data_IF_905833640417
#
_entry.id   IF_905833640417
#
_cell.length_a   1.000
_cell.length_b   1.000
_cell.length_c   1.000
_cell.angle_alpha   90.00
_cell.angle_beta   90.00
_cell.angle_gamma   90.00
#
_symmetry.space_group_name_H-M   'P 1'
#
loop_
_entity.id
_entity.type
_entity.pdbx_description
1 polymer ?
#
# COMPACT_ATOMS: atom_id res chain seq x y z
N UNK A 1 -14.70 29.01 -42.78
CA UNK A 1 -14.88 28.16 -41.92
C UNK A 1 -13.25 27.16 -42.11
N UNK A 2 -12.78 27.55 -41.01
CA UNK A 2 -11.85 26.51 -40.67
C UNK A 2 -11.91 25.50 -40.45
N UNK A 3 -11.42 24.20 -41.10
CA UNK A 3 -11.54 23.08 -41.01
C UNK A 3 -10.34 22.80 -39.99
N UNK A 4 -11.23 22.59 -38.48
CA UNK A 4 -10.28 21.83 -37.35
C UNK A 4 -9.94 20.13 -37.32
N UNK A 5 -8.94 20.30 -37.69
CA UNK A 5 -8.95 18.48 -37.90
C UNK A 5 -8.99 18.16 -36.68
N UNK A 6 -9.61 17.44 -36.21
CA UNK A 6 -9.47 16.72 -34.72
C UNK A 6 -8.80 15.35 -34.66
N UNK A 7 -7.68 15.33 -33.93
CA UNK A 7 -6.96 14.01 -34.12
C UNK A 7 -7.33 13.57 -32.50
N UNK A 8 -7.41 12.26 -32.94
CA UNK A 8 -7.35 11.49 -30.90
C UNK A 8 -6.17 10.41 -31.81
N UNK A 9 -5.47 11.01 -30.16
CA UNK A 9 -4.24 9.96 -29.47
C UNK A 9 -4.79 8.79 -28.86
N UNK A 10 -4.39 7.59 -29.00
CA UNK A 10 -4.85 6.45 -29.11
C UNK A 10 -3.50 5.55 -28.26
N UNK A 11 -3.56 4.96 -26.69
CA UNK A 11 -2.52 3.86 -26.94
C UNK A 11 -2.74 2.82 -26.64
N UNK A 12 -2.04 1.91 -27.28
CA UNK A 12 -2.63 0.39 -27.66
C UNK A 12 -1.62 -0.35 -27.30
N UNK A 13 -0.94 -1.33 -26.29
CA UNK A 13 -0.57 -2.67 -25.65
C UNK A 13 -1.21 -3.92 -26.10
N UNK A 14 0.06 -4.33 -26.42
CA UNK A 14 -0.54 -6.37 -26.82
C UNK A 14 0.01 -7.05 -26.18
N UNK A 15 -0.19 -8.34 -25.94
CA UNK A 15 0.76 -9.70 -24.97
C UNK A 15 1.52 -9.99 -26.05
N UNK A 16 1.77 -9.43 -27.12
CA UNK A 16 3.16 -9.62 -28.40
C UNK A 16 3.35 -8.67 -28.91
N UNK A 17 4.87 -8.59 -29.14
CA UNK A 17 5.01 -7.82 -30.59
C UNK A 17 4.48 -8.23 -31.89
N UNK A 18 3.95 -9.59 -32.08
CA UNK A 18 3.17 -9.86 -33.02
C UNK A 18 1.96 -9.66 -33.20
N UNK A 19 1.39 -9.23 -31.69
CA UNK A 19 0.25 -8.66 -31.73
C UNK A 19 0.03 -7.71 -32.09
N UNK A 20 0.85 -7.20 -31.33
CA UNK A 20 0.95 -5.66 -31.50
C UNK A 20 0.98 -4.68 -32.94
N UNK A 21 2.19 -5.74 -33.91
CA UNK A 21 2.09 -5.26 -35.16
C UNK A 21 0.76 -5.56 -35.74
N UNK A 22 -0.15 -6.72 -35.64
CA UNK A 22 -1.33 -7.12 -36.56
C UNK A 22 -2.09 -5.84 -36.36
N UNK A 23 -1.85 -5.51 -34.97
CA UNK A 23 -3.27 -4.42 -34.23
C UNK A 23 -2.55 -3.14 -35.01
N UNK A 24 -1.63 -2.62 -34.89
CA UNK A 24 -0.77 -1.40 -36.08
C UNK A 24 -1.11 -1.62 -37.26
N UNK A 25 -1.03 -2.58 -37.93
CA UNK A 25 -1.49 -2.58 -39.29
C UNK A 25 -3.09 -2.46 -39.38
N UNK A 26 -3.92 -3.64 -39.03
CA UNK A 26 -5.07 -3.23 -39.11
C UNK A 26 -5.85 -1.74 -38.84
N UNK A 27 -5.05 -0.80 -37.74
CA UNK A 27 -5.41 0.60 -37.42
C UNK A 27 -4.85 1.16 -38.76
N UNK A 28 -4.12 0.87 -39.92
CA UNK A 28 -3.68 2.00 -40.53
C UNK A 28 -4.26 2.01 -41.60
N UNK A 29 -4.78 0.68 -41.89
CA UNK A 29 -6.46 0.59 -42.82
C UNK A 29 -7.63 1.80 -42.35
N UNK A 30 -6.96 2.17 -41.45
CA UNK A 30 -8.55 3.29 -41.17
C UNK A 30 -7.45 4.83 -40.94
N UNK A 31 -6.73 4.82 -41.48
CA UNK A 31 -6.04 6.22 -41.54
C UNK A 31 -5.11 6.40 -40.26
N UNK A 32 -4.71 5.47 -39.41
CA UNK A 32 -4.26 5.80 -38.13
C UNK A 32 -2.75 6.02 -38.55
N UNK A 33 -2.30 6.98 -37.94
CA UNK A 33 -0.55 7.20 -37.89
C UNK A 33 0.26 6.76 -36.98
N UNK A 34 1.28 5.99 -37.41
CA UNK A 34 2.39 5.50 -35.96
C UNK A 34 2.97 6.62 -35.69
N UNK A 35 2.93 7.56 -34.34
CA UNK A 35 3.89 8.21 -33.48
C UNK A 35 4.95 7.42 -33.38
N UNK A 36 5.88 8.39 -33.70
CA UNK A 36 7.51 7.73 -34.05
C UNK A 36 8.11 7.16 -32.59
N UNK A 37 8.97 6.36 -33.14
CA UNK A 37 9.52 5.68 -32.08
C UNK A 37 10.87 6.81 -31.38
N UNK A 38 10.70 7.77 -31.37
CA UNK A 38 11.85 8.68 -30.54
C UNK A 38 11.93 8.29 -29.13
N UNK A 39 13.11 8.12 -28.47
CA UNK A 39 13.30 8.69 -27.11
C UNK A 39 12.91 9.98 -26.50
N UNK A 40 12.34 9.25 -25.18
CA UNK A 40 11.89 10.22 -24.68
C UNK A 40 12.53 11.18 -24.44
N UNK A 41 11.43 12.64 -24.51
CA UNK A 41 12.01 13.93 -23.98
C UNK A 41 12.64 13.92 -22.71
N UNK A 42 12.93 14.93 -22.66
CA UNK A 42 13.39 15.45 -20.59
C UNK A 42 13.61 17.01 -20.74
N UNK A 43 13.08 17.56 -19.71
CA UNK A 43 13.58 19.16 -19.53
C UNK A 43 13.79 18.96 -17.99
N UNK A 44 15.13 20.14 -17.23
CA UNK A 44 14.94 20.23 -16.05
C UNK A 44 13.96 20.89 -15.17
N UNK A 45 14.20 20.02 -13.75
CA UNK A 45 13.64 20.71 -12.93
C UNK A 45 14.06 22.08 -12.68
N UNK A 46 12.64 22.93 -13.04
CA UNK A 46 13.31 24.38 -12.33
C UNK A 46 13.42 24.94 -10.89
N UNK A 47 13.49 23.97 -10.08
CA UNK A 47 13.59 24.55 -8.66
C UNK A 47 13.84 22.94 -8.17
N UNK A 48 14.30 22.88 -6.99
CA UNK A 48 14.06 21.47 -5.74
C UNK A 48 12.53 21.56 -5.56
N UNK A 49 11.97 20.01 -6.00
CA UNK A 49 10.77 19.92 -5.42
C UNK A 49 9.66 20.54 -6.82
N UNK A 50 9.71 21.22 -7.96
CA UNK A 50 9.14 21.48 -8.89
C UNK A 50 9.34 20.80 -9.96
N UNK A 51 8.45 20.92 -11.23
CA UNK A 51 8.40 20.08 -12.31
C UNK A 51 8.29 21.04 -13.15
N UNK A 52 8.68 20.81 -14.71
CA UNK A 52 8.67 21.61 -15.94
C UNK A 52 7.37 21.53 -16.36
N UNK A 53 6.61 22.23 -16.78
CA UNK A 53 5.70 22.28 -18.11
C UNK A 53 5.76 20.69 -18.75
N UNK A 54 4.42 19.96 -18.80
CA UNK A 54 4.21 18.90 -19.64
C UNK A 54 4.88 17.74 -18.91
N UNK A 55 5.56 17.55 -18.21
CA UNK A 55 6.08 16.30 -17.28
C UNK A 55 4.92 15.28 -17.18
N UNK A 56 5.76 13.86 -17.45
CA UNK A 56 4.90 12.51 -17.40
C UNK A 56 4.35 12.30 -16.16
N UNK A 57 3.52 12.36 -16.18
CA UNK A 57 2.32 11.56 -14.35
C UNK A 57 2.70 10.30 -14.43
N UNK A 58 3.43 9.38 -14.01
CA UNK A 58 3.39 7.75 -13.90
C UNK A 58 2.17 7.41 -13.11
N UNK A 59 1.66 5.59 -13.34
CA UNK A 59 0.73 4.71 -13.30
C UNK A 59 1.73 3.78 -12.41
N UNK A 60 0.40 2.91 -11.28
CA UNK A 60 1.12 1.66 -10.64
C UNK A 60 1.72 0.81 -11.59
N UNK A 61 1.81 0.80 -12.75
CA UNK A 61 2.00 0.03 -13.77
C UNK A 61 3.63 0.09 -14.60
N UNK A 62 4.08 -1.41 -14.16
CA UNK A 62 4.93 -1.27 -15.00
C UNK A 62 5.68 -0.69 -16.22
N UNK A 63 6.85 0.14 -16.34
CA UNK A 63 7.00 1.12 -17.37
C UNK A 63 8.27 1.67 -17.91
N UNK A 64 8.28 1.13 -19.15
CA UNK A 64 9.55 1.61 -19.75
C UNK A 64 9.87 3.20 -20.72
N UNK A 65 11.06 3.35 -20.48
CA UNK A 65 11.03 4.72 -21.27
C UNK A 65 12.04 4.34 -22.61
N UNK A 66 12.17 5.19 -23.21
CA UNK A 66 13.39 4.65 -24.76
C UNK A 66 14.37 5.89 -24.34
N UNK A 67 15.72 5.36 -24.52
CA UNK A 67 17.01 6.10 -24.39
C UNK A 67 17.92 5.43 -25.56
N UNK A 68 18.45 6.18 -26.27
CA UNK A 68 19.50 6.09 -27.18
C UNK A 68 19.30 4.68 -27.90
N UNK A 69 17.27 4.89 -28.13
CA UNK A 69 16.93 3.96 -29.03
C UNK A 69 16.99 2.47 -28.44
N UNK A 70 17.24 2.64 -27.36
CA UNK A 70 16.47 1.48 -26.47
C UNK A 70 15.29 1.52 -25.51
N UNK A 71 14.83 -0.06 -25.27
CA UNK A 71 14.31 0.28 -24.43
C UNK A 71 14.46 -0.22 -22.50
N UNK A 72 14.42 0.95 -21.73
CA UNK A 72 14.83 0.55 -20.62
C UNK A 72 13.83 0.78 -19.43
N UNK A 73 13.30 -0.13 -18.41
CA UNK A 73 12.66 -0.34 -17.75
C UNK A 73 12.85 0.80 -16.36
N UNK A 74 11.87 1.24 -15.91
CA UNK A 74 11.92 2.27 -14.95
C UNK A 74 11.94 1.60 -13.80
N UNK A 75 12.87 1.95 -12.73
CA UNK A 75 13.05 1.48 -11.39
C UNK A 75 11.81 2.25 -10.95
N UNK A 76 11.01 1.76 -9.41
CA UNK A 76 10.25 2.11 -8.71
C UNK A 76 8.68 2.42 -9.38
N UNK A 77 7.64 1.17 -9.49
CA UNK A 77 6.46 1.36 -9.52
C UNK A 77 5.21 1.70 -8.70
N UNK A 78 5.22 2.91 -9.02
CA UNK A 78 4.13 3.41 -8.02
C UNK A 78 3.56 5.16 -9.09
N UNK A 79 2.08 5.26 -8.87
CA UNK A 79 1.62 6.11 -9.84
C UNK A 79 1.89 7.61 -8.57
N UNK A 80 1.26 8.59 -9.60
CA UNK A 80 1.72 9.77 -8.83
C UNK A 80 2.95 10.35 -8.70
N UNK A 81 3.80 9.63 -9.63
CA UNK A 81 5.52 10.13 -9.31
C UNK A 81 5.91 10.51 -11.20
N UNK A 82 6.87 10.65 -10.92
CA UNK A 82 7.94 11.51 -12.27
C UNK A 82 8.95 10.15 -12.44
N UNK A 83 8.95 10.39 -13.69
CA UNK A 83 10.02 10.04 -14.28
C UNK A 83 11.40 10.67 -14.63
N UNK A 84 12.24 10.07 -13.62
CA UNK A 84 13.97 11.03 -13.61
C UNK A 84 14.82 10.06 -14.48
N UNK A 85 15.48 10.67 -15.62
CA UNK A 85 16.58 9.33 -16.27
C UNK A 85 18.02 10.16 -15.78
N UNK A 86 18.45 9.04 -16.26
CA UNK A 86 19.99 9.26 -15.58
C UNK A 86 20.86 8.81 -17.19
N UNK A 87 21.30 9.56 -18.02
CA UNK A 87 21.47 9.58 -19.66
C UNK A 87 23.08 9.00 -19.58
N UNK A 88 23.82 9.28 -18.40
CA UNK A 88 25.58 8.33 -18.09
C UNK A 88 25.23 6.93 -17.76
N UNK A 89 24.26 6.44 -17.18
CA UNK A 89 23.98 5.39 -16.80
C UNK A 89 22.77 4.29 -17.86
N UNK A 90 22.10 5.29 -18.63
CA UNK A 90 21.03 4.27 -19.48
C UNK A 90 20.24 3.92 -18.48
N UNK A 91 19.84 4.63 -17.38
CA UNK A 91 18.97 4.44 -16.42
C UNK A 91 17.72 5.54 -16.38
N UNK A 92 16.55 5.05 -15.69
CA UNK A 92 15.48 5.71 -15.61
C UNK A 92 15.08 5.18 -14.31
N UNK A 93 14.09 6.33 -13.53
CA UNK A 93 13.44 6.14 -11.71
C UNK A 93 12.32 6.78 -12.21
N UNK A 94 11.25 6.04 -11.19
CA UNK A 94 10.28 6.91 -10.44
C UNK A 94 10.53 7.80 -9.46
N UNK A 95 10.39 9.08 -9.04
CA UNK A 95 10.43 9.76 -7.51
C UNK A 95 9.07 10.96 -7.72
N UNK A 96 9.14 10.88 -6.23
CA UNK A 96 8.39 11.55 -6.00
C UNK A 96 8.74 13.00 -5.84
N UNK A 97 7.26 14.13 -6.28
CA UNK A 97 7.68 15.01 -6.29
C UNK A 97 9.09 16.08 -5.29
N UNK A 98 8.20 15.70 -4.54
CA UNK A 98 9.16 15.89 -3.12
C UNK A 98 10.74 15.75 -3.32
N UNK A 99 11.51 14.97 -3.57
CA UNK A 99 12.05 14.32 -4.24
C UNK A 99 13.17 14.58 -5.32
N UNK A 100 12.60 15.56 -6.01
CA UNK A 100 12.96 16.10 -7.60
C UNK A 100 13.95 16.99 -6.66
N UNK A 101 15.22 17.29 -7.92
CA UNK A 101 16.03 18.80 -7.08
C UNK A 101 16.54 19.24 -8.39
N UNK A 102 16.92 20.29 -8.37
CA UNK A 102 16.80 21.64 -9.43
C UNK A 102 18.08 21.06 -10.97
N UNK A 103 17.64 20.69 -11.72
CA UNK A 103 18.23 20.41 -13.08
C UNK A 103 18.28 19.05 -13.05
N UNK A 104 17.24 18.62 -12.24
CA UNK A 104 16.97 16.85 -12.11
C UNK A 104 16.02 16.59 -14.49
N UNK A 105 17.08 15.51 -14.97
CA UNK A 105 16.45 15.67 -16.17
C UNK A 105 14.62 14.71 -16.24
N UNK A 106 13.76 15.59 -15.78
CA UNK A 106 12.56 14.96 -15.70
C UNK A 106 12.08 14.80 -17.40
N UNK A 107 11.19 13.19 -17.16
CA UNK A 107 10.69 12.95 -18.49
C UNK A 107 9.31 14.04 -18.85
N UNK A 108 8.88 14.79 -19.68
CA UNK A 108 7.84 15.44 -20.76
C UNK A 108 7.43 14.78 -21.61
N UNK A 109 6.09 15.19 -21.80
CA UNK A 109 5.16 14.56 -23.10
C UNK A 109 4.77 12.90 -22.76
N UNK A 110 4.82 12.13 -24.22
CA UNK A 110 4.00 10.83 -24.17
C UNK A 110 5.05 9.89 -25.01
N UNK A 111 6.00 10.79 -25.71
CA UNK A 111 7.05 10.17 -26.88
C UNK A 111 7.80 9.39 -25.86
N UNK A 112 8.23 7.96 -26.37
CA UNK A 112 9.02 7.46 -26.10
C UNK A 112 9.07 6.52 -24.56
N UNK A 113 7.73 6.93 -23.89
CA UNK A 113 7.04 5.89 -23.00
C UNK A 113 6.34 4.60 -23.04
N UNK A 114 6.48 3.56 -23.31
CA UNK A 114 5.46 2.33 -22.62
C UNK A 114 5.64 1.98 -21.57
N UNK A 115 4.06 2.22 -20.96
CA UNK A 115 2.92 1.41 -19.85
C UNK A 115 2.76 0.01 -20.04
N UNK A 116 3.43 -1.05 -19.37
CA UNK A 116 3.38 -3.10 -19.60
C UNK A 116 1.88 -2.77 -18.92
N UNK A 117 0.54 -3.71 -19.73
CA UNK A 117 -0.38 -3.98 -19.01
C UNK A 117 -0.18 -5.00 -18.00
N UNK A 118 -0.31 -5.39 -17.02
CA UNK A 118 -0.68 -6.51 -16.27
C UNK A 118 -2.03 -7.36 -16.81
N UNK A 119 -1.11 -8.46 -17.68
CA UNK A 119 -2.28 -9.40 -18.50
C UNK A 119 -2.88 -10.11 -17.20
N UNK A 120 -4.35 -9.87 -17.44
CA UNK A 120 -5.54 -10.42 -16.35
C UNK A 120 -5.39 -11.80 -17.70
N UNK A 121 -4.57 -12.73 -16.03
CA UNK A 121 -5.20 -14.08 -16.59
C UNK A 121 -6.03 -14.82 -16.87
N UNK A 122 -6.53 -14.67 -17.95
CA UNK A 122 -7.99 -15.38 -18.01
C UNK A 122 -8.45 -16.41 -17.51
N UNK A 123 -6.99 -16.89 -17.22
CA UNK A 123 -6.94 -18.26 -16.14
C UNK A 123 -7.62 -18.01 -14.64
N UNK A 124 -8.45 -18.95 -14.71
CA UNK A 124 -9.79 -18.67 -13.64
C UNK A 124 -9.33 -18.92 -12.01
N UNK A 125 -7.80 -18.78 -11.78
CA UNK A 125 -6.91 -18.91 -10.22
C UNK A 125 -6.69 -17.64 -9.12
N UNK A 126 -7.01 -16.82 -9.93
CA UNK A 126 -6.74 -15.75 -8.86
C UNK A 126 -7.92 -14.79 -8.29
N UNK A 127 -8.68 -14.72 -7.54
CA UNK A 127 -10.00 -14.30 -6.99
C UNK A 127 -11.25 -13.98 -8.44
N UNK A 128 -11.18 -15.51 -9.45
CA UNK A 128 -12.08 -15.52 -10.62
C UNK A 128 -13.57 -15.17 -10.30
N UNK A 129 -14.19 -15.97 -8.88
CA UNK A 129 -15.18 -15.89 -8.53
C UNK A 129 -15.83 -14.29 -8.24
N UNK A 130 -14.78 -13.52 -8.19
CA UNK A 130 -14.94 -12.43 -8.20
C UNK A 130 -15.44 -11.54 -9.08
N UNK A 131 -15.66 -11.69 -9.88
CA UNK A 131 -16.22 -10.32 -10.87
C UNK A 131 -17.23 -9.53 -11.15
N UNK A 132 -17.45 -8.96 -9.39
CA UNK A 132 -17.57 -7.80 -9.11
C UNK A 132 -16.55 -6.89 -7.32
N UNK A 133 -16.35 -6.17 -7.81
CA UNK A 133 -15.21 -5.35 -6.61
C UNK A 133 -15.60 -5.49 -5.30
N UNK A 134 -17.14 -5.33 -4.99
CA UNK A 134 -17.45 -5.69 -3.78
C UNK A 134 -18.64 -6.27 -3.89
N UNK A 135 -18.17 -7.58 -2.91
CA UNK A 135 -19.39 -8.82 -2.80
C UNK A 135 -20.16 -8.65 -1.49
N UNK A 136 -21.31 -8.14 -1.18
CA UNK A 136 -21.95 -8.51 0.30
C UNK A 136 -22.82 -10.01 0.03
N UNK A 137 -22.61 -10.79 -1.49
CA UNK A 137 -23.89 -11.87 -1.71
C UNK A 137 -22.42 -12.83 -1.48
N UNK A 138 -21.69 -12.92 -1.23
CA UNK A 138 -21.23 -14.38 -1.38
C UNK A 138 -20.56 -14.63 0.32
N UNK A 139 -20.36 -15.95 0.23
CA UNK A 139 -20.00 -16.65 1.88
C UNK A 139 -18.74 -15.88 2.32
N UNK A 140 -18.82 -14.78 3.46
CA UNK A 140 -17.42 -14.13 3.75
C UNK A 140 -16.57 -15.26 3.82
N UNK A 141 -16.99 -16.50 4.95
CA UNK A 141 -15.64 -17.35 4.81
C UNK A 141 -15.09 -18.29 3.53
N UNK A 142 -15.87 -18.34 2.57
CA UNK A 142 -15.25 -19.31 1.49
C UNK A 142 -13.95 -17.73 1.09
N UNK A 143 -14.04 -16.57 1.43
CA UNK A 143 -13.03 -15.65 0.52
C UNK A 143 -12.01 -15.59 1.90
N UNK A 144 -12.51 -15.48 2.94
CA UNK A 144 -11.44 -15.88 4.12
C UNK A 144 -10.32 -16.46 4.38
N UNK A 145 -10.98 -18.07 3.74
CA UNK A 145 -10.12 -18.92 3.80
C UNK A 145 -8.95 -18.79 2.29
N UNK A 146 -9.75 -18.17 1.21
CA UNK A 146 -8.90 -17.81 0.21
C UNK A 146 -8.03 -16.95 0.42
N UNK A 147 -8.33 -15.99 1.30
CA UNK A 147 -7.21 -14.62 1.61
C UNK A 147 -6.06 -15.70 2.66
N UNK A 148 -6.07 -16.35 3.25
CA UNK A 148 -5.66 -17.55 4.18
C UNK A 148 -4.87 -18.70 3.54
N UNK A 149 -5.17 -18.75 2.29
CA UNK A 149 -4.49 -19.60 1.60
C UNK A 149 -3.41 -18.97 1.24
N UNK A 150 -3.87 -18.07 0.43
CA UNK A 150 -2.55 -16.71 -0.33
C UNK A 150 -1.73 -16.51 0.70
N UNK A 151 -2.59 -16.15 1.74
CA UNK A 151 -0.89 -15.84 2.88
C UNK A 151 0.23 -16.91 3.09
N UNK A 152 -0.68 -18.28 3.12
CA UNK A 152 0.40 -19.34 2.93
C UNK A 152 0.86 -19.57 2.24
N UNK A 153 0.74 -19.06 0.81
CA UNK A 153 1.10 -19.29 -0.58
C UNK A 153 2.30 -18.54 -0.29
N UNK A 154 2.17 -16.65 -0.27
CA UNK A 154 2.92 -16.24 0.20
C UNK A 154 3.94 -16.86 1.47
N UNK A 155 3.76 -16.62 1.89
CA UNK A 155 4.93 -16.88 3.24
C UNK A 155 5.56 -18.27 2.72
N UNK A 156 5.30 -19.32 2.18
CA UNK A 156 6.14 -20.15 1.73
C UNK A 156 7.03 -20.32 0.96
N UNK A 157 7.00 -19.42 -0.02
CA UNK A 157 8.07 -18.95 -1.31
C UNK A 157 8.73 -17.99 -0.77
N UNK A 158 8.53 -17.47 0.56
CA UNK A 158 9.53 -16.41 1.16
C UNK A 158 9.25 -14.80 0.72
N UNK A 159 7.77 -14.48 0.17
CA UNK A 159 7.09 -13.39 -0.26
C UNK A 159 6.69 -12.71 1.13
N UNK A 160 6.82 -11.21 0.68
CA UNK A 160 6.50 -10.27 1.96
C UNK A 160 4.60 -10.07 2.01
N UNK A 161 4.30 -10.54 3.19
CA UNK A 161 3.10 -9.94 3.64
C UNK A 161 2.80 -8.41 4.53
N UNK A 162 2.32 -7.42 3.99
CA UNK A 162 1.93 -6.06 4.65
C UNK A 162 1.05 -5.99 5.68
N UNK A 163 0.61 -5.25 6.45
CA UNK A 163 -0.77 -5.42 7.24
C UNK A 163 -0.67 -3.72 7.24
N UNK A 164 -1.81 -3.36 7.05
CA UNK A 164 -1.85 -1.65 7.47
C UNK A 164 -3.25 -1.91 8.01
N UNK A 165 -2.86 -1.35 9.68
CA UNK A 165 -4.15 -1.45 10.12
C UNK A 165 -4.00 -0.28 10.91
N UNK A 166 -5.58 -0.08 11.18
CA UNK A 166 -6.18 1.22 12.18
C UNK A 166 -6.67 0.62 13.74
N UNK A 167 -6.56 1.45 14.29
CA UNK A 167 -7.00 1.61 16.07
C UNK A 167 -8.35 1.02 15.84
N UNK A 168 -9.28 0.72 15.43
CA UNK A 168 -10.54 0.05 15.25
C UNK A 168 -9.91 -1.56 15.50
N UNK A 169 -8.94 -2.37 15.04
CA UNK A 169 -8.81 -3.53 15.63
C UNK A 169 -8.25 -3.95 16.97
N UNK A 170 -7.59 -2.69 18.25
CA UNK A 170 -7.54 -2.68 19.00
C UNK A 170 -9.27 -2.61 19.82
N UNK A 171 -10.09 -1.58 19.29
CA UNK A 171 -11.25 -1.21 20.02
C UNK A 171 -12.35 -2.41 20.24
N UNK A 172 -12.03 -3.27 18.60
CA UNK A 172 -13.16 -4.17 18.25
C UNK A 172 -12.51 -5.30 19.33
N UNK A 173 -11.49 -5.50 20.13
CA UNK A 173 -10.91 -6.70 20.52
C UNK A 173 -10.55 -7.54 19.17
N UNK A 174 -9.87 -6.99 18.40
CA UNK A 174 -9.41 -7.86 17.28
C UNK A 174 -7.54 -7.98 17.38
N UNK A 175 -7.49 -7.19 18.27
CA UNK A 175 -5.72 -7.00 18.50
C UNK A 175 -4.93 -8.42 18.70
N UNK A 176 -5.63 -9.28 20.03
CA UNK A 176 -4.84 -10.86 19.98
C UNK A 176 -4.76 -11.70 19.02
N UNK A 177 -5.83 -11.15 17.77
CA UNK A 177 -5.60 -12.06 16.58
C UNK A 177 -4.52 -12.24 15.71
N UNK A 178 -4.56 -10.72 15.84
CA UNK A 178 -3.41 -9.87 14.56
C UNK A 178 -2.26 -9.86 15.61
N UNK A 179 -1.94 -10.06 16.70
CA UNK A 179 -1.03 -10.25 17.49
C UNK A 179 -0.44 -12.08 17.21
N UNK A 180 -1.49 -12.41 17.48
CA UNK A 180 -1.18 -14.31 16.79
C UNK A 180 -0.70 -14.66 15.40
N UNK A 181 -1.34 -13.90 14.35
CA UNK A 181 -1.05 -13.93 12.77
C UNK A 181 0.06 -13.25 13.07
N UNK A 182 0.87 -12.48 13.27
CA UNK A 182 2.18 -11.94 13.47
C UNK A 182 3.12 -12.56 14.02
N UNK A 183 2.78 -13.34 15.37
CA UNK A 183 3.81 -14.40 16.11
C UNK A 183 3.82 -15.50 15.35
N UNK A 184 2.44 -15.96 13.97
CA UNK A 184 2.55 -16.91 13.01
C UNK A 184 3.99 -16.44 12.09
N UNK A 185 4.31 -15.55 12.05
CA UNK A 185 5.09 -14.86 10.67
C UNK A 185 4.27 -15.11 9.63
N UNK A 186 2.99 -14.06 9.15
CA UNK A 186 2.24 -14.10 8.49
C UNK A 186 2.27 -12.19 8.34
N UNK A 187 3.03 -11.71 8.83
CA UNK A 187 3.21 -10.13 8.61
C UNK A 187 4.82 -9.80 8.94
N UNK A 188 5.16 -9.50 7.47
CA UNK A 188 6.66 -8.82 7.60
C UNK A 188 7.06 -7.26 7.56
N UNK A 189 5.60 -6.81 7.06
CA UNK A 189 5.52 -4.98 7.78
C UNK A 189 4.56 -4.46 8.40
N UNK A 190 4.24 -3.73 9.38
CA UNK A 190 2.87 -3.39 9.17
C UNK A 190 3.24 -2.05 9.23
N UNK A 191 2.21 -1.29 8.59
CA UNK A 191 1.94 0.50 8.68
C UNK A 191 0.68 0.97 10.02
N UNK A 192 0.80 1.75 10.21
CA UNK A 192 -0.27 2.33 11.13
C UNK A 192 -0.03 3.49 11.45
N UNK A 193 -0.66 4.43 12.63
CA UNK A 193 -0.52 5.65 12.88
C UNK A 193 -0.30 5.76 14.42
N UNK A 194 0.08 6.76 15.01
CA UNK A 194 0.29 6.49 16.74
C UNK A 194 -0.97 6.50 17.36
N UNK A 195 -2.24 6.14 16.97
CA UNK A 195 -3.25 5.63 17.73
C UNK A 195 -3.60 3.90 18.12
N UNK A 196 -3.24 3.45 16.93
CA UNK A 196 -3.10 1.83 16.84
C UNK A 196 -2.11 1.80 17.74
N UNK A 197 -1.04 2.40 17.57
CA UNK A 197 -0.21 1.72 18.57
C UNK A 197 -0.12 2.41 20.04
N UNK A 198 -0.89 3.26 20.42
CA UNK A 198 -0.82 3.74 21.70
C UNK A 198 -2.49 3.08 22.25
N UNK A 199 -3.15 2.39 21.82
CA UNK A 199 -4.43 1.85 21.88
C UNK A 199 -3.87 0.30 21.90
N UNK A 200 -2.67 -0.20 21.45
CA UNK A 200 -2.02 -1.77 21.63
C UNK A 200 -1.15 -1.49 23.48
N UNK A 201 -0.40 -0.40 23.04
CA UNK A 201 -0.03 -0.25 24.22
C UNK A 201 -1.01 -0.38 25.63
N UNK A 202 -2.05 0.89 25.85
CA UNK A 202 -2.93 1.26 26.51
C UNK A 202 -3.32 -0.41 26.56
N UNK A 203 -4.24 -1.97 26.23
CA UNK A 203 -4.53 -2.70 26.28
C UNK A 203 -3.39 -3.20 26.90
N UNK A 204 -2.29 -3.70 26.39
CA UNK A 204 -1.63 -4.50 26.92
C UNK A 204 -0.98 -4.16 28.71
N UNK A 205 -0.51 -2.56 29.02
CA UNK A 205 -0.78 -2.38 30.15
C UNK A 205 -1.66 -2.39 31.04
N UNK A 206 -2.89 -1.93 30.32
CA UNK A 206 -4.19 -1.29 31.55
C UNK A 206 -5.31 -2.16 31.25
N UNK A 207 -5.13 -3.12 30.41
CA UNK A 207 -6.58 -3.77 29.98
C UNK A 207 -7.47 -3.04 28.92
N UNK A 208 -7.19 -1.87 28.96
CA UNK A 208 -8.73 -0.68 28.18
C UNK A 208 -8.27 -0.01 26.56
N UNK A 209 -9.02 0.11 26.08
CA UNK A 209 -9.24 1.12 24.82
C UNK A 209 -9.95 2.35 25.16
N UNK A 210 -9.24 3.38 24.73
CA UNK A 210 -10.08 4.63 24.85
C UNK A 210 -10.68 5.26 26.43
N UNK A 211 -10.47 4.42 27.13
CA UNK A 211 -10.81 4.11 28.84
C UNK A 211 -11.98 3.38 29.29
N UNK A 212 -11.87 2.44 28.14
CA UNK A 212 -12.95 1.52 28.00
C UNK A 212 -12.13 -0.61 28.21
N UNK A 213 -12.65 -0.87 29.44
CA UNK A 213 -12.03 -2.06 29.68
C UNK A 213 -12.45 -3.05 28.44
N UNK A 214 -11.80 -3.50 28.11
CA UNK A 214 -11.80 -4.34 26.65
C UNK A 214 -12.35 -5.78 27.21
N UNK A 215 -12.56 -6.51 28.42
CA UNK A 215 -13.25 -7.89 28.86
C UNK A 215 -14.98 -7.91 29.22
N UNK A 216 -14.92 -6.50 29.39
CA UNK A 216 -16.79 -6.20 29.61
C UNK A 216 -17.15 -5.29 29.15
N UNK A 217 -16.50 -4.06 28.49
CA UNK A 217 -17.37 -2.85 27.86
C UNK A 217 -17.56 -1.57 28.57
N UNK A 218 -17.19 -2.02 30.27
CA UNK A 218 -17.25 -0.91 31.18
C UNK A 218 -16.29 0.12 30.81
N UNK A 219 -16.73 1.90 30.97
CA UNK A 219 -16.04 2.90 31.08
C UNK A 219 -15.58 2.66 32.41
N UNK A 220 -13.97 2.72 32.60
CA UNK A 220 -13.30 2.70 34.05
C UNK A 220 -13.20 4.46 34.61
N UNK A 221 -12.93 4.33 35.66
CA UNK A 221 -13.06 5.81 36.17
C UNK A 221 -11.56 6.10 35.89
N UNK A 222 -11.02 7.44 35.54
CA UNK A 222 -9.92 8.11 35.19
C UNK A 222 -9.54 7.43 33.86
N UNK A 223 -10.47 6.44 33.06
CA UNK A 223 -9.74 5.55 32.05
C UNK A 223 -9.61 6.91 30.79
N UNK A 224 -10.14 8.21 30.67
CA UNK A 224 -9.63 8.75 29.72
C UNK A 224 -7.90 9.55 29.44
N UNK A 225 -7.65 9.34 30.65
CA UNK A 225 -6.20 9.50 30.82
C UNK A 225 -5.24 7.94 30.56
N UNK A 226 -6.11 7.05 30.30
CA UNK A 226 -5.25 5.89 30.03
C UNK A 226 -3.85 5.78 28.86
N UNK A 227 -4.48 6.31 27.77
CA UNK A 227 -3.58 6.29 26.60
C UNK A 227 -2.63 7.33 26.38
N UNK A 228 -2.52 8.61 27.65
CA UNK A 228 -1.25 9.11 28.09
C UNK A 228 -1.02 8.65 28.81
N UNK A 229 -1.03 8.04 29.69
CA UNK A 229 -0.13 6.84 30.74
C UNK A 229 0.87 5.64 29.84
N UNK A 230 -0.58 5.46 28.47
CA UNK A 230 0.68 4.58 27.66
C UNK A 230 1.55 5.07 26.72
N UNK A 231 1.36 6.41 26.42
CA UNK A 231 2.70 7.39 25.83
C UNK A 231 3.46 7.61 26.84
N UNK A 232 3.56 8.09 27.71
CA UNK A 232 4.39 8.77 29.07
C UNK A 232 5.24 7.48 29.48
N UNK A 233 4.39 5.98 29.11
CA UNK A 233 5.65 5.19 29.57
C UNK A 233 6.36 4.82 28.41
N UNK A 234 6.32 4.59 27.23
CA UNK A 234 6.71 4.29 26.10
C UNK A 234 7.93 5.34 26.37
N UNK A 235 7.46 6.83 26.25
CA UNK A 235 8.71 7.57 26.70
C UNK A 235 9.35 7.69 27.26
N UNK A 236 8.95 6.95 28.34
CA UNK A 236 9.92 7.21 29.61
C UNK A 236 11.12 6.03 29.57
N UNK A 237 10.50 5.18 28.23
CA UNK A 237 11.58 3.78 28.28
C UNK A 237 11.99 4.22 27.11
N UNK A 238 11.72 4.96 26.17
CA UNK A 238 12.59 5.82 25.41
C UNK A 238 12.14 5.66 23.90
N UNK A 239 11.76 3.83 23.69
CA UNK A 239 11.22 3.45 22.04
C UNK A 239 10.25 2.14 22.90
N UNK A 240 9.28 1.98 21.84
CA UNK A 240 8.78 0.65 22.16
C UNK A 240 9.69 -0.54 22.23
N UNK A 241 10.58 -0.80 20.88
CA UNK A 241 11.82 -1.84 21.28
C UNK A 241 12.51 -1.74 22.91
N UNK A 242 12.85 -0.69 23.44
CA UNK A 242 13.21 -0.29 24.63
C UNK A 242 12.38 -0.88 26.16
N UNK A 243 11.33 -0.58 25.74
CA UNK A 243 9.91 -0.95 26.53
C UNK A 243 10.12 -2.52 27.11
N UNK A 244 9.99 -3.32 25.16
CA UNK A 244 9.54 -4.91 25.01
C UNK A 244 11.68 -5.58 25.93
N UNK A 245 12.40 -4.70 25.38
CA UNK A 245 13.87 -5.39 26.39
C UNK A 245 13.85 -5.13 27.85
N UNK A 246 13.09 -4.04 28.49
CA UNK A 246 12.96 -3.51 30.13
C UNK A 246 11.79 -4.97 30.56
N UNK A 247 10.96 -5.34 29.76
CA UNK A 247 9.93 -5.92 29.97
C UNK A 247 8.43 -5.29 30.58
N UNK A 248 8.62 -3.99 30.26
CA UNK A 248 7.31 -2.94 29.95
C UNK A 248 6.39 -3.55 29.37
N UNK A 249 6.67 -3.76 28.10
CA UNK A 249 5.39 -4.40 27.12
C UNK A 249 5.78 -5.66 27.11
N UNK A 250 5.05 -6.36 27.36
CA UNK A 250 4.96 -8.08 27.19
C UNK A 250 3.97 -8.68 26.39
N UNK A 251 3.28 -8.02 25.59
CA UNK A 251 1.81 -8.65 25.08
C UNK A 251 1.70 -7.21 23.67
N UNK A 252 0.73 -7.64 23.04
CA UNK A 252 0.42 -7.12 22.37
C UNK A 252 0.72 -6.95 20.90
N UNK A 253 -0.25 -5.99 19.49
CA UNK A 253 0.64 -6.55 18.90
C UNK A 253 1.82 -5.47 18.26
N UNK A 254 2.27 -4.40 18.80
CA UNK A 254 3.70 -4.01 18.83
C UNK A 254 4.63 -4.82 19.34
N UNK A 255 4.13 -5.67 20.38
CA UNK A 255 4.89 -6.23 20.72
C UNK A 255 5.65 -7.24 20.13
N UNK A 256 4.08 -8.28 19.36
CA UNK A 256 4.73 -9.24 18.32
C UNK A 256 5.81 -8.62 17.30
N UNK A 257 5.39 -7.17 17.08
CA UNK A 257 5.75 -6.39 15.93
C UNK A 257 7.63 -6.35 16.17
N UNK A 258 7.70 -6.03 17.61
CA UNK A 258 9.25 -5.91 18.01
C UNK A 258 9.94 -7.50 18.03
N UNK A 259 9.38 -8.26 18.54
CA UNK A 259 9.67 -9.93 18.97
C UNK A 259 10.10 -10.10 17.60
N UNK A 260 9.46 -10.73 16.46
CA UNK A 260 9.21 -11.27 15.48
C UNK A 260 9.76 -10.20 14.72
N UNK A 261 10.76 -9.05 14.31
CA UNK A 261 11.24 -8.44 14.05
C UNK A 261 10.75 -7.63 12.81
N UNK A 262 9.43 -7.51 12.21
CA UNK A 262 8.72 -7.14 11.76
C UNK A 262 8.74 -5.74 11.81
N UNK A 263 8.90 -5.21 9.98
CA UNK A 263 9.19 -3.86 9.61
C UNK A 263 8.24 -2.75 9.93
N UNK A 264 8.29 -2.21 11.34
CA UNK A 264 7.04 -1.09 11.68
C UNK A 264 7.26 0.78 11.45
N UNK A 265 5.83 0.45 10.45
CA UNK A 265 6.27 2.29 9.71
C UNK A 265 5.30 2.92 10.48
N UNK A 266 4.88 3.58 11.63
CA UNK A 266 4.25 4.54 12.37
C UNK A 266 4.22 5.90 12.26
N UNK A 267 3.51 6.56 11.08
CA UNK A 267 2.83 7.96 10.45
C UNK A 267 2.30 8.40 11.66
N UNK A 268 2.72 9.84 11.99
CA UNK A 268 2.23 10.79 12.69
C UNK A 268 0.73 11.49 12.36
N UNK A 269 0.13 12.30 13.06
CA UNK A 269 -1.42 13.02 12.66
C UNK A 269 -1.27 13.89 13.47
N UNK A 270 -1.79 15.03 12.47
CA UNK A 270 -2.30 16.34 13.89
C UNK A 270 -3.02 16.02 14.76
N UNK A 271 -3.60 14.50 14.71
CA UNK A 271 -4.96 14.58 15.64
C UNK A 271 -3.50 13.40 16.95
N UNK A 272 -2.39 13.49 17.11
CA UNK A 272 -1.63 13.12 18.07
C UNK A 272 -2.03 13.82 19.44
N UNK A 273 -2.23 13.38 20.71
CA UNK A 273 -1.85 13.80 21.49
C UNK A 273 -0.12 13.48 22.39
N UNK A 274 0.67 14.04 21.74
CA UNK A 274 2.19 13.50 21.73
C UNK A 274 2.25 12.44 21.19
N UNK A 275 2.84 11.73 20.08
CA UNK A 275 3.40 10.64 19.46
C UNK A 275 4.50 9.79 19.99
N UNK A 276 4.30 8.55 19.86
CA UNK A 276 5.02 7.60 20.47
C UNK A 276 6.20 8.03 20.35
N UNK A 277 7.48 7.36 20.99
CA UNK A 277 8.92 8.12 20.52
C UNK A 277 8.89 7.63 18.70
N UNK A 278 8.62 6.43 18.68
CA UNK A 278 8.69 5.33 17.21
C UNK A 278 8.41 5.69 16.16
N UNK A 279 6.88 7.02 16.45
CA UNK A 279 6.40 7.68 15.14
C UNK A 279 6.94 8.68 14.53
N UNK A 280 6.82 8.43 13.60
CA UNK A 280 7.39 9.46 12.34
C UNK A 280 6.87 10.54 12.15
N UNK A 281 7.41 11.95 12.54
CA UNK A 281 5.88 13.13 12.40
C UNK A 281 6.46 13.96 11.25
N UNK A 282 7.16 13.83 10.66
CA UNK A 282 7.72 14.30 9.65
C UNK A 282 7.35 13.40 8.01
N UNK A 283 5.80 13.68 7.43
CA UNK A 283 5.17 13.20 6.63
C UNK A 283 6.14 12.68 5.38
N UNK A 284 6.91 13.41 4.75
CA UNK A 284 7.52 13.07 3.45
C UNK A 284 8.88 11.90 3.96
N UNK A 285 9.24 12.18 5.43
CA UNK A 285 10.22 11.01 6.04
C UNK A 285 9.06 9.78 6.10
N UNK A 286 7.87 9.60 6.36
CA UNK A 286 7.36 8.61 6.63
C UNK A 286 6.94 8.02 5.54
N UNK A 287 6.61 8.77 4.61
CA UNK A 287 6.14 8.02 2.84
C UNK A 287 7.63 7.55 2.31
N UNK A 288 8.86 8.41 2.33
CA UNK A 288 10.51 7.41 2.29
C UNK A 288 10.21 6.01 2.86
N UNK A 289 10.24 5.96 4.25
CA UNK A 289 10.18 4.87 4.92
C UNK A 289 9.11 3.60 4.66
N UNK A 290 7.55 4.11 4.41
CA UNK A 290 6.75 3.08 3.71
C UNK A 290 7.70 2.45 2.63
N UNK A 291 7.54 3.88 1.08
CA UNK A 291 8.43 3.16 0.05
C UNK A 291 9.54 2.23 0.00
N UNK A 292 10.21 2.64 1.58
CA UNK A 292 11.30 1.86 1.63
C UNK A 292 10.85 -0.02 2.01
N UNK A 293 9.72 0.26 3.00
CA UNK A 293 9.02 -0.96 3.14
C UNK A 293 8.41 -2.02 2.51
N UNK A 294 8.04 -1.55 1.69
CA UNK A 294 7.02 -2.25 0.71
C UNK A 294 7.98 -3.00 -0.50
N UNK A 295 9.27 -2.92 -0.38
CA UNK A 295 9.52 -3.87 -1.62
C UNK A 295 9.79 -5.23 -1.11
N UNK A 296 9.41 -5.83 -2.49
CA UNK A 296 9.20 -7.32 -2.21
C UNK A 296 7.93 -7.74 -1.75
N UNK A 297 7.05 -6.44 -1.28
CA UNK A 297 5.18 -7.17 -1.00
C UNK A 297 4.70 -7.88 -2.55
N UNK A 298 3.89 -8.77 -1.96
CA UNK A 298 3.17 -9.30 -2.58
C UNK A 298 1.73 -9.40 -2.38
N UNK A 299 1.47 -9.22 -0.74
CA UNK A 299 0.21 -8.94 -0.79
C UNK A 299 -0.01 -7.94 0.67
N UNK A 300 -1.22 -7.26 0.42
CA UNK A 300 -1.14 -6.53 1.66
C UNK A 300 -2.90 -6.14 2.09
N UNK A 301 -3.28 -6.65 3.27
CA UNK A 301 -3.76 -6.23 4.32
C UNK A 301 -4.52 -5.58 4.71
N UNK A 302 -5.35 -4.21 3.91
CA UNK A 302 -5.76 -3.30 4.86
C UNK A 302 -6.84 -2.88 5.52
N UNK A 303 -6.79 -3.41 7.21
CA UNK A 303 -7.42 -3.10 7.85
C UNK A 303 -8.20 -1.79 8.77
N UNK A 304 -9.32 -1.37 8.58
CA UNK A 304 -10.31 -0.61 9.11
C UNK A 304 -9.40 1.08 9.71
N UNK A 305 -8.73 1.32 8.60
CA UNK A 305 -7.97 2.27 7.95
C UNK A 305 -8.04 3.15 6.67
N UNK A 306 -8.63 4.20 6.51
CA UNK A 306 -9.30 4.90 5.28
C UNK A 306 -7.67 5.36 4.91
N UNK A 307 -7.44 6.25 5.48
CA UNK A 307 -6.16 7.47 4.73
C UNK A 307 -4.36 6.63 4.75
N UNK A 308 -4.20 5.61 5.98
CA UNK A 308 -3.19 4.88 5.67
C UNK A 308 -3.65 3.50 4.49
N UNK A 309 -4.64 3.37 4.38
CA UNK A 309 -4.93 2.42 2.63
C UNK A 309 -4.75 3.23 1.51
N UNK A 310 -5.32 4.41 1.39
CA UNK A 310 -4.92 5.27 0.21
C UNK A 310 -3.99 5.11 -0.21
N UNK A 311 -2.99 6.19 1.05
CA UNK A 311 -1.65 6.26 0.80
C UNK A 311 -0.96 5.04 0.54
N UNK A 312 -0.78 4.25 1.06
CA UNK A 312 -0.05 2.81 0.93
C UNK A 312 -0.81 2.19 -0.68
N UNK A 313 -2.16 2.12 -0.77
CA UNK A 313 -2.45 1.76 -1.95
C UNK A 313 -2.20 2.42 -3.44
N UNK A 314 -1.68 3.91 -3.58
CA UNK A 314 -1.00 4.55 -4.22
C UNK A 314 0.36 4.32 -4.63
N UNK A 315 1.15 3.62 -2.99
CA UNK A 315 2.33 3.17 -3.69
C UNK A 315 3.02 1.98 -4.18
N UNK A 316 1.40 1.01 -3.85
CA UNK A 316 2.25 -0.37 -4.26
C UNK A 316 1.65 -0.77 -5.74
N UNK A 317 3.26 -1.16 -6.34
CA UNK A 317 2.44 -1.86 -7.56
C UNK A 317 1.54 -2.52 -8.01
N UNK A 318 0.83 -2.01 -9.07
CA UNK A 318 -0.24 -3.08 -9.40
C UNK A 318 -0.37 -4.12 -9.23
N UNK A 319 1.28 -4.76 -9.25
CA UNK A 319 1.01 -6.62 -9.08
C UNK A 319 0.55 -6.80 -7.91
N UNK A 320 0.82 -6.40 -6.85
CA UNK A 320 0.59 -6.43 -5.53
C UNK A 320 -0.54 -7.10 -5.63
N UNK A 321 -1.14 -7.96 -4.53
CA UNK A 321 -2.88 -8.20 -4.28
C UNK A 321 -3.10 -7.86 -2.74
N UNK A 322 -4.23 -6.88 -3.09
CA UNK A 322 -4.52 -5.95 -2.09
C UNK A 322 -5.92 -6.69 -1.32
N UNK A 323 -6.14 -6.73 0.32
CA UNK A 323 -7.25 -7.00 0.82
C UNK A 323 -7.87 -5.90 1.34
N UNK A 324 -8.70 -5.35 1.29
CA UNK A 324 -9.55 -4.13 2.35
C UNK A 324 -10.49 -4.28 3.18
N UNK A 325 -10.53 -4.53 4.15
CA UNK A 325 -11.26 -4.98 5.08
C UNK A 325 -11.65 -3.29 6.05
N UNK A 326 -12.74 -3.33 5.95
CA UNK A 326 -13.82 -2.11 6.70
C UNK A 326 -15.22 -2.53 7.09
N UNK A 327 -15.60 -1.82 7.97
CA UNK A 327 -17.43 -1.90 8.21
C UNK A 327 -17.65 -1.15 7.20
N UNK A 328 -17.22 0.18 6.97
CA UNK A 328 -18.06 1.45 6.19
C UNK A 328 -17.26 0.85 4.67
N UNK A 329 -18.65 0.32 3.95
CA UNK A 329 -18.96 0.58 2.58
C UNK A 329 -18.27 1.06 1.37
N UNK A 330 -18.05 2.43 2.19
CA UNK A 330 -17.54 3.96 2.04
C UNK A 330 -15.96 4.39 1.47
N UNK A 331 -15.49 3.38 2.21
CA UNK A 331 -14.02 3.10 2.41
C UNK A 331 -13.68 2.25 1.34
N UNK A 332 -14.57 0.67 1.25
CA UNK A 332 -13.66 -0.62 0.91
C UNK A 332 -14.05 0.08 -0.87
N UNK A 333 -15.30 1.00 -1.27
CA UNK A 333 -15.49 1.54 -3.05
C UNK A 333 -14.18 2.63 -3.15
N UNK A 334 -13.80 3.03 -2.51
CA UNK A 334 -12.65 4.15 -2.45
C UNK A 334 -11.46 3.46 -2.64
N UNK A 335 -11.04 2.21 -1.78
CA UNK A 335 -10.13 1.95 -2.33
C UNK A 335 -10.03 0.89 -3.89
N UNK A 336 -10.99 0.45 -3.75
CA UNK A 336 -11.66 -0.14 -5.04
C UNK A 336 -11.21 0.70 -6.33
N UNK A 337 -11.52 2.00 -6.38
CA UNK A 337 -11.53 2.76 -7.34
C UNK A 337 -10.34 3.50 -7.57
N UNK A 338 -9.23 2.89 -6.60
CA UNK A 338 -8.15 4.21 -6.55
C UNK A 338 -6.95 3.02 -6.91
N UNK A 339 -7.29 1.87 -7.92
CA UNK A 339 -6.37 1.48 -8.97
C UNK A 339 -5.39 0.01 -8.68
N UNK A 340 -5.46 -0.72 -7.46
CA UNK A 340 -4.85 -1.95 -7.54
C UNK A 340 -5.46 -2.82 -8.49
N UNK A 341 -5.36 -3.15 -9.20
CA UNK A 341 -6.21 -4.28 -10.41
C UNK A 341 -6.44 -5.41 -9.41
N UNK A 342 -6.09 -5.75 -8.83
CA UNK A 342 -6.07 -6.59 -7.11
C UNK A 342 -6.89 -6.38 -6.38
N UNK A 343 -7.51 -5.44 -6.47
CA UNK A 343 -8.27 -5.34 -5.55
C UNK A 343 -9.33 -6.13 -4.27
N UNK A 344 -9.89 -6.70 -3.63
CA UNK A 344 -10.62 -7.30 -2.75
C UNK A 344 -11.19 -6.75 -1.65
N UNK A 345 -12.73 -6.07 -2.13
CA UNK A 345 -12.81 -5.31 -0.92
C UNK A 345 -13.71 -5.94 0.07
N UNK A 346 -14.16 -5.96 1.39
CA UNK A 346 -14.77 -6.74 2.03
C UNK A 346 -15.16 -5.65 2.99
N UNK A 347 -16.30 -5.90 3.08
CA UNK A 347 -17.71 -4.71 4.09
C UNK A 347 -17.81 -5.72 5.30
N UNK A 348 -17.25 -5.49 6.61
CA UNK A 348 -17.16 -6.89 7.95
C UNK A 348 -16.49 -5.94 8.75
N UNK A 349 -16.72 -6.34 10.15
CA UNK A 349 -15.91 -6.11 11.37
C UNK A 349 -14.93 -6.51 11.99
N UNK A 350 -13.86 -5.57 11.82
CA UNK A 350 -12.44 -6.44 12.12
C UNK A 350 -12.33 -7.46 13.32
N UNK A 351 -13.15 -7.13 14.24
CA UNK A 351 -13.22 -8.97 15.20
C UNK A 351 -13.32 -9.79 14.57
N UNK A 352 -14.70 -9.93 14.03
CA UNK A 352 -14.94 -11.07 12.85
C UNK A 352 -14.43 -11.63 11.68
N UNK A 353 -13.45 -10.64 10.68
CA UNK A 353 -12.51 -10.84 9.99
C UNK A 353 -11.48 -11.27 10.78
N UNK A 354 -10.96 -10.77 11.31
CA UNK A 354 -9.65 -11.78 12.18
C UNK A 354 -9.54 -12.71 13.07
N UNK A 355 -11.11 -13.05 13.77
CA UNK A 355 -11.32 -13.84 14.38
C UNK A 355 -10.66 -15.23 13.26
N UNK A 356 -12.16 -15.41 12.18
CA UNK A 356 -12.14 -16.32 11.39
C UNK A 356 -10.46 -15.84 10.15
N UNK A 357 -10.31 -15.43 10.19
CA UNK A 357 -8.85 -15.48 9.32
C UNK A 357 -7.73 -16.03 10.45
N UNK A 358 -7.36 -15.88 11.54
CA UNK A 358 -6.69 -16.49 12.62
C UNK A 358 -7.18 -17.84 12.80
N UNK A 359 -8.52 -17.82 12.51
CA UNK A 359 -8.77 -19.88 12.31
C UNK A 359 -8.42 -20.35 11.25
N UNK A 360 -8.48 -19.80 9.89
CA UNK A 360 -8.40 -19.92 8.80
C UNK A 360 -6.68 -20.63 8.24
N UNK A 361 -5.95 -19.48 9.40
CA UNK A 361 -4.96 -19.99 9.27
C UNK A 361 -4.16 -20.69 10.48
N UNK A 362 -5.37 -21.75 10.90
CA UNK A 362 -4.77 -22.54 12.10
C UNK A 362 -3.60 -22.12 13.35
N UNK A 363 -3.78 -20.88 13.62
CA UNK A 363 -3.09 -19.92 14.58
C UNK A 363 -3.97 -19.38 15.78
N UNK A 364 -5.03 -20.05 16.33
CA UNK A 364 -5.83 -19.71 17.46
C UNK A 364 -5.27 -20.38 18.61
N UNK A 365 -4.37 -20.78 18.79
CA UNK A 365 -3.72 -20.72 20.39
C UNK A 365 -2.25 -19.71 20.42
#
# INVERSE_FOLDING_TARGET
SKNETSFARMKISAASDAQLHRILVGLQDYGAVLVSRDDVQTAPAPCDGALPDDFYSTTNLPTQVRLAGRWVDVNGTEMDLVIVVDPAQSSARMIPMADVRQGDPVVVGHDGIRVIPLERARSRETFSFMASDVSSEKPKRLVIEEIARQMRETRAHGGKILVVAGPAIVHSGAGPYLARIIRAGFAQALFGGNAIAVHDVEAALLGTSLGIALHNGEAIEGGHRHHMIAINTIRRAGSLRAAVAQGILREGIMYECIRNNVELVLAGSVRDDGPLPDVITDMIEAQRRMRAAIQDVELALMISTMLHSIATGNMLPASVKVVAVDINPAVVTKLADRGTFQALGLVTDAELFMRELAEALEVVR
#
